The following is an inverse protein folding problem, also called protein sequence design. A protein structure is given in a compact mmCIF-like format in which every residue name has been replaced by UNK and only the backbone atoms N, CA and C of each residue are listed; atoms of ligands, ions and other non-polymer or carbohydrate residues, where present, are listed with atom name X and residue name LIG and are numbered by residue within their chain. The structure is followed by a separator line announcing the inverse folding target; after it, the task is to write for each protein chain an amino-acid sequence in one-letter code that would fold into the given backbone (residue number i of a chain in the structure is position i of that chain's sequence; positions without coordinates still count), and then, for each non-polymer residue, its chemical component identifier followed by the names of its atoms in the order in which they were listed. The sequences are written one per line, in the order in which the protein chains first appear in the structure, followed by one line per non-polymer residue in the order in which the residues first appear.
data_IF_221773951566
#
_entry.id   IF_221773951566
#
_cell.length_a   1.000
_cell.length_b   1.000
_cell.length_c   1.000
_cell.angle_alpha   90.00
_cell.angle_beta   90.00
_cell.angle_gamma   90.00
#
_symmetry.space_group_name_H-M   'P 1'
#
loop_
_entity.id
_entity.type
_entity.pdbx_description
1 polymer ?
#
# COMPACT_ATOMS: atom_id res chain seq x y z
N UNK A 1 -30.31 -12.98 5.81
CA UNK A 1 -29.04 -12.15 5.17
C UNK A 1 -28.22 -12.64 4.50
N UNK A 2 -27.95 -11.98 3.11
CA UNK A 2 -27.12 -12.71 2.27
C UNK A 2 -25.74 -12.36 2.84
N UNK A 3 -25.24 -13.87 3.13
CA UNK A 3 -23.60 -13.38 3.50
C UNK A 3 -22.56 -12.88 2.57
N UNK A 4 -22.90 -11.33 2.01
CA UNK A 4 -21.51 -11.26 1.59
C UNK A 4 -19.99 -11.30 1.74
N UNK A 5 -19.05 -11.96 1.14
CA UNK A 5 -18.00 -12.43 1.82
C UNK A 5 -17.32 -10.74 2.30
N UNK A 6 -16.74 -10.92 3.98
CA UNK A 6 -15.79 -10.02 4.32
C UNK A 6 -15.04 -9.64 3.33
N UNK A 7 -15.16 -8.27 3.25
CA UNK A 7 -13.87 -7.02 2.74
C UNK A 7 -12.83 -6.90 3.67
N UNK A 8 -11.70 -7.28 3.56
CA UNK A 8 -10.31 -6.75 3.98
C UNK A 8 -9.47 -6.26 3.33
N UNK A 9 -8.93 -4.60 3.47
CA UNK A 9 -7.81 -4.41 3.13
C UNK A 9 -6.66 -4.46 4.03
N UNK A 10 -5.55 -5.23 3.14
CA UNK A 10 -4.10 -5.39 3.48
C UNK A 10 -3.38 -4.05 3.39
N UNK A 11 -3.13 -3.24 4.54
CA UNK A 11 -1.79 -2.10 4.24
C UNK A 11 -0.53 -2.48 4.84
N UNK A 12 0.19 -3.23 4.01
CA UNK A 12 1.52 -3.46 4.02
C UNK A 12 2.48 -2.50 3.77
N UNK A 13 3.72 -2.17 4.88
CA UNK A 13 4.50 -1.59 4.42
C UNK A 13 6.35 -2.55 3.89
N UNK A 14 5.91 -4.16 3.96
CA UNK A 14 6.88 -5.03 3.26
C UNK A 14 5.50 -6.10 3.01
N UNK A 15 6.40 -6.87 1.47
CA UNK A 15 5.30 -7.80 1.02
C UNK A 15 6.49 -8.43 0.41
N UNK A 16 6.61 -9.82 0.66
CA UNK A 16 7.77 -10.84 -0.09
C UNK A 16 6.91 -11.10 -1.36
N UNK A 17 7.59 -11.54 -2.83
CA UNK A 17 8.84 -11.30 -2.86
C UNK A 17 9.50 -9.93 -3.61
N UNK A 18 8.39 -8.74 -3.22
CA UNK A 18 8.81 -7.88 -4.05
C UNK A 18 10.18 -7.07 -3.18
N UNK A 19 9.55 -7.03 -1.87
CA UNK A 19 10.83 -7.20 -0.52
C UNK A 19 11.81 -8.20 -0.45
N UNK A 20 13.11 -8.29 -0.19
CA UNK A 20 13.73 -9.26 0.94
C UNK A 20 12.42 -10.11 2.03
N UNK A 21 13.24 -11.24 2.27
CA UNK A 21 12.20 -11.69 3.24
C UNK A 21 12.98 -10.89 4.31
N UNK A 22 11.79 -11.13 5.20
CA UNK A 22 11.77 -10.58 6.81
C UNK A 22 10.28 -10.78 6.93
N UNK A 23 10.43 -11.21 8.61
CA UNK A 23 8.72 -11.10 9.36
C UNK A 23 8.14 -10.15 9.20
N UNK A 24 7.88 -9.05 8.88
CA UNK A 24 7.12 -8.34 8.17
C UNK A 24 6.66 -8.75 6.81
N UNK A 25 7.42 -8.92 5.55
CA UNK A 25 7.71 -8.93 4.52
C UNK A 25 6.98 -10.46 4.01
N UNK A 26 6.97 -11.01 5.53
CA UNK A 26 6.54 -12.79 5.14
C UNK A 26 4.93 -12.39 5.63
N UNK A 27 4.52 -12.31 7.02
CA UNK A 27 3.12 -11.73 7.06
C UNK A 27 2.43 -10.94 6.33
N UNK A 28 2.88 -10.14 5.40
CA UNK A 28 2.25 -9.40 4.22
C UNK A 28 1.83 -10.15 2.82
N UNK A 29 2.78 -10.75 2.79
CA UNK A 29 2.55 -11.98 2.13
C UNK A 29 1.32 -13.16 2.57
N UNK A 30 1.97 -14.12 3.59
CA UNK A 30 0.79 -14.94 3.58
C UNK A 30 -0.27 -14.73 4.61
N UNK A 31 -0.63 -13.73 5.12
CA UNK A 31 -1.55 -13.41 5.85
C UNK A 31 -2.91 -12.89 5.23
N UNK A 32 -2.61 -12.37 3.98
CA UNK A 32 -3.89 -12.11 3.22
C UNK A 32 -3.68 -13.22 2.30
N UNK A 33 -2.65 -13.90 1.86
CA UNK A 33 -3.29 -15.25 0.95
C UNK A 33 -4.37 -16.24 2.15
N UNK A 34 -3.73 -16.67 3.07
CA UNK A 34 -4.85 -17.05 4.10
C UNK A 34 -6.25 -16.58 4.43
N UNK A 35 -6.49 -15.34 3.98
CA UNK A 35 -7.40 -14.99 4.31
C UNK A 35 -8.59 -15.22 3.08
N UNK A 36 -7.34 -14.61 2.00
CA UNK A 36 -8.12 -15.51 0.53
C UNK A 36 -8.51 -16.75 0.60
N UNK A 37 -8.17 -17.41 1.10
CA UNK A 37 -8.29 -18.98 0.76
C UNK A 37 -9.20 -19.01 1.68
N UNK A 38 -9.87 -17.98 2.62
CA UNK A 38 -11.02 -18.30 3.37
C UNK A 38 -12.23 -17.71 2.75
N UNK A 39 -12.04 -17.46 1.66
CA UNK A 39 -13.32 -16.98 0.88
C UNK A 39 -13.40 -15.40 1.13
N UNK A 40 -12.55 -14.56 1.92
CA UNK A 40 -12.82 -13.75 2.24
C UNK A 40 -12.40 -12.37 0.55
N UNK A 41 -12.98 -10.95 0.56
CA UNK A 41 -12.60 -10.55 -0.62
C UNK A 41 -10.77 -9.66 -0.08
N UNK A 42 -10.05 -9.45 -0.69
CA UNK A 42 -8.99 -8.93 -0.14
C UNK A 42 -8.48 -7.92 -1.10
N UNK A 43 -8.03 -6.75 -0.59
CA UNK A 43 -6.75 -5.78 -1.73
C UNK A 43 -5.72 -6.00 -1.09
N UNK A 44 -4.83 -5.56 -0.84
CA UNK A 44 -3.07 -5.36 -0.70
C UNK A 44 -2.85 -4.48 -1.48
N UNK A 45 -2.11 -2.94 -0.35
CA UNK A 45 -1.29 -2.17 -0.88
C UNK A 45 0.19 -2.04 -0.06
N UNK A 46 0.86 -1.51 -0.93
CA UNK A 46 2.08 -1.29 -0.36
C UNK A 46 2.94 -0.01 -1.04
N UNK A 47 3.73 0.55 -0.13
CA UNK A 47 4.31 1.49 -1.12
C UNK A 47 5.68 0.46 -2.39
N UNK A 48 5.71 1.30 -3.34
CA UNK A 48 6.88 1.30 -4.48
C UNK A 48 7.73 1.78 -4.02
N UNK A 49 8.38 1.22 -3.35
CA UNK A 49 10.15 1.27 -3.03
C UNK A 49 10.95 1.05 -4.06
N UNK A 50 12.05 2.12 -4.47
CA UNK A 50 12.58 2.04 -5.69
C UNK A 50 13.95 1.02 -5.65
N UNK A 51 13.65 0.28 -4.83
CA UNK A 51 14.60 -1.44 -5.31
C UNK A 51 13.94 -1.92 -5.97
N UNK A 52 12.09 -1.95 -5.95
CA UNK A 52 11.15 -2.82 -6.89
C UNK A 52 11.46 -2.99 -8.03
N UNK A 53 11.69 -4.48 -8.62
CA UNK A 53 12.10 -4.11 -10.00
C UNK A 53 10.59 -3.98 -10.53
N UNK A 54 10.30 -2.98 -11.44
CA UNK A 54 9.17 -3.03 -12.31
C UNK A 54 8.97 -4.24 -13.43
N UNK A 55 10.10 -4.32 -14.09
CA UNK A 55 10.20 -5.18 -15.27
C UNK A 55 10.13 -6.35 -15.10
N UNK A 56 10.69 -6.86 -13.92
CA UNK A 56 10.90 -8.71 -13.02
C UNK A 56 9.71 -9.07 -12.97
N UNK A 57 9.05 -7.93 -12.06
CA UNK A 57 7.45 -7.80 -11.23
C UNK A 57 6.26 -7.38 -12.14
N UNK A 58 6.55 -7.28 -13.65
CA UNK A 58 5.36 -6.68 -14.42
C UNK A 58 4.69 -6.07 -13.91
N UNK A 59 4.99 -4.88 -12.99
CA UNK A 59 4.25 -3.80 -12.31
C UNK A 59 3.67 -2.73 -13.39
N UNK A 60 2.43 -2.66 -13.92
CA UNK A 60 2.12 -1.66 -14.96
C UNK A 60 1.05 -0.87 -13.94
N UNK A 61 0.89 0.31 -14.50
CA UNK A 61 0.60 1.55 -14.44
C UNK A 61 -1.34 1.34 -14.54
N UNK A 62 -2.15 1.62 -13.30
CA UNK A 62 -3.72 1.82 -13.60
C UNK A 62 -3.57 3.17 -13.73
N UNK A 63 -3.56 3.63 -14.71
CA UNK A 63 -3.89 5.42 -15.26
C UNK A 63 -5.20 5.70 -14.86
N UNK A 64 -6.37 5.29 -14.46
CA UNK A 64 -7.83 5.23 -13.93
C UNK A 64 -7.61 5.13 -12.46
N UNK A 65 -6.77 4.96 -12.12
CA UNK A 65 -6.55 5.67 -10.82
C UNK A 65 -5.25 6.57 -10.28
N UNK A 66 -4.30 6.63 -10.75
CA UNK A 66 -3.49 7.89 -11.11
C UNK A 66 -3.64 8.66 -11.80
N UNK A 67 -3.14 10.01 -11.54
CA UNK A 67 -3.08 11.30 -11.73
C UNK A 67 -3.95 12.02 -10.93
N UNK A 68 -4.12 12.15 -9.82
CA UNK A 68 -4.32 12.92 -8.71
C UNK A 68 -3.65 13.47 -7.92
N UNK A 69 -3.20 14.59 -7.36
CA UNK A 69 -2.40 15.15 -6.33
C UNK A 69 -2.76 15.11 -4.98
N UNK A 70 -1.63 14.83 -3.79
CA UNK A 70 -1.65 14.48 -2.87
C UNK A 70 -1.01 16.02 -2.20
N UNK A 71 -1.65 16.67 -1.24
CA UNK A 71 -0.87 18.09 -1.16
C UNK A 71 -0.16 17.53 0.05
N UNK A 72 1.18 17.62 0.52
CA UNK A 72 1.97 17.41 1.81
C UNK A 72 3.00 18.73 1.76
N UNK A 73 2.97 19.75 3.14
CA UNK A 73 3.39 20.47 3.23
C UNK A 73 3.46 21.34 2.15
N UNK A 74 2.09 22.04 1.77
CA UNK A 74 1.41 22.95 0.67
C UNK A 74 2.61 22.29 -0.93
N UNK A 75 2.80 21.30 -1.39
CA UNK A 75 3.42 20.53 -2.20
C UNK A 75 2.54 19.30 -2.91
N UNK A 76 2.24 19.71 -3.87
CA UNK A 76 1.55 19.09 -5.04
C UNK A 76 2.20 17.83 -4.92
N UNK A 77 1.68 16.66 -4.73
CA UNK A 77 2.73 14.99 -5.20
C UNK A 77 1.57 13.86 -5.62
N UNK A 78 2.51 14.28 -7.13
CA UNK A 78 1.25 13.00 -8.29
C UNK A 78 1.05 11.79 -7.48
N UNK A 79 0.11 11.32 -7.14
CA UNK A 79 -0.21 9.85 -6.98
C UNK A 79 0.02 9.01 -8.51
N UNK A 80 1.23 8.14 -8.44
CA UNK A 80 1.22 6.92 -9.24
C UNK A 80 0.57 5.90 -8.33
N UNK A 81 -0.51 4.56 -9.13
CA UNK A 81 -1.18 3.69 -8.69
C UNK A 81 -0.46 2.67 -10.12
N UNK A 82 0.11 1.70 -9.24
CA UNK A 82 0.52 0.51 -10.18
C UNK A 82 -0.09 -0.69 -9.24
N UNK A 83 -0.04 -1.70 -9.98
CA UNK A 83 -0.55 -3.48 -9.91
C UNK A 83 0.49 -4.16 -10.31
N UNK A 84 0.47 -5.38 -9.40
CA UNK A 84 1.23 -6.39 -10.01
C UNK A 84 0.70 -7.91 -9.56
N UNK A 85 0.93 -8.36 -9.99
CA UNK A 85 0.48 -10.17 -9.63
C UNK A 85 1.75 -11.05 -8.96
N UNK A 86 0.89 -11.79 -7.57
CA UNK A 86 2.12 -12.75 -6.82
C UNK A 86 1.10 -13.93 -7.21
N UNK A 87 1.44 -14.20 -8.67
CA UNK A 87 0.74 -15.52 -9.42
C UNK A 87 1.03 -16.91 -8.24
N UNK A 88 1.81 -17.25 -7.78
CA UNK A 88 1.73 -18.18 -7.28
C UNK A 88 0.78 -18.34 -5.97
N UNK A 89 0.19 -17.56 -5.47
CA UNK A 89 -0.92 -17.46 -4.38
C UNK A 89 -2.42 -16.44 -5.30
N UNK A 90 -2.18 -16.33 -6.54
CA UNK A 90 -3.04 -15.44 -7.11
C UNK A 90 -3.74 -14.21 -6.36
N UNK A 91 -2.94 -13.63 -6.25
CA UNK A 91 -2.94 -12.39 -5.08
C UNK A 91 -2.54 -11.21 -6.05
N UNK A 92 -3.02 -10.10 -6.14
CA UNK A 92 -2.99 -8.78 -6.49
C UNK A 92 -2.70 -7.43 -5.57
N UNK A 93 -1.59 -7.23 -5.82
CA UNK A 93 -0.79 -6.01 -4.83
C UNK A 93 -0.90 -4.70 -5.74
N UNK A 94 -1.68 -3.51 -4.98
CA UNK A 94 -1.70 -2.24 -5.63
C UNK A 94 -0.07 -1.36 -4.59
N UNK A 95 0.36 -0.77 -5.68
CA UNK A 95 1.45 -0.45 -5.14
C UNK A 95 0.93 1.30 -5.06
N UNK A 96 1.85 1.89 -4.18
CA UNK A 96 1.39 3.49 -4.15
C UNK A 96 3.21 4.36 -4.47
N UNK A 97 2.74 4.97 -5.69
CA UNK A 97 4.47 5.27 -6.08
C UNK A 97 4.12 7.07 -6.18
N UNK A 98 5.35 7.58 -5.99
CA UNK A 98 5.77 8.99 -6.33
C UNK A 98 7.22 8.91 -6.53
N UNK A 99 7.34 9.94 -7.72
CA UNK A 99 8.96 9.74 -7.69
C UNK A 99 9.93 10.80 -6.90
N UNK A 100 9.53 11.33 -5.57
CA UNK A 100 9.89 12.33 -4.48
C UNK A 100 10.18 11.24 -3.76
N UNK A 101 9.10 10.52 -3.56
CA UNK A 101 9.17 9.73 -2.01
C UNK A 101 9.84 8.32 -2.29
N UNK A 102 9.45 7.64 -3.62
CA UNK A 102 10.11 6.28 -3.11
C UNK A 102 10.93 5.80 -4.38
N UNK A 103 11.57 6.90 -5.15
CA UNK A 103 12.28 6.44 -5.84
C UNK A 103 13.86 5.89 -5.76
N UNK A 104 13.91 6.14 -4.58
CA UNK A 104 15.12 5.54 -3.37
C UNK A 104 15.43 4.17 -3.63
N UNK A 105 16.28 3.28 -3.84
CA UNK A 105 17.17 2.17 -3.49
C UNK A 105 16.60 1.58 -2.02
N UNK A 106 16.95 2.25 -1.26
CA UNK A 106 16.58 1.83 0.04
C UNK A 106 15.29 2.30 0.75
N UNK A 107 15.11 1.05 1.85
CA UNK A 107 13.32 1.10 2.29
C UNK A 107 13.14 2.25 3.29
N UNK A 108 13.76 1.87 4.34
CA UNK A 108 13.72 3.12 5.13
C UNK A 108 14.96 4.05 6.02
N UNK A 109 15.83 3.21 5.89
CA UNK A 109 17.48 3.77 6.22
C UNK A 109 18.46 3.40 5.16
N UNK A 110 19.57 4.42 5.30
CA UNK A 110 21.18 4.20 4.55
C UNK A 110 21.44 3.21 4.71
N UNK A 111 23.00 2.81 4.14
CA UNK A 111 23.54 1.71 4.61
C UNK A 111 24.26 1.57 5.43
N UNK A 112 24.60 2.99 6.39
CA UNK A 112 24.64 3.22 7.82
C UNK A 112 23.64 2.86 8.83
N UNK A 113 22.25 2.69 8.45
CA UNK A 113 21.34 2.38 8.85
C UNK A 113 20.41 3.69 9.92
N UNK A 114 21.07 4.47 9.56
CA UNK A 114 20.18 5.76 9.50
C UNK A 114 18.72 6.15 9.18
N UNK A 115 17.66 6.66 9.72
CA UNK A 115 16.68 6.59 8.99
C UNK A 115 16.92 7.85 7.93
N UNK A 116 15.84 7.59 7.26
CA UNK A 116 15.75 8.90 6.03
C UNK A 116 14.57 9.96 6.74
N UNK A 117 15.03 11.14 6.51
CA UNK A 117 14.71 12.52 7.50
C UNK A 117 13.14 12.38 6.45
N UNK A 118 12.74 12.69 5.26
CA UNK A 118 11.29 12.23 4.71
C UNK A 118 10.61 11.17 4.88
N UNK A 119 10.73 10.28 5.70
CA UNK A 119 10.24 8.69 5.85
C UNK A 119 8.98 9.62 6.34
N UNK A 120 8.80 10.20 7.29
CA UNK A 120 7.21 11.20 8.42
C UNK A 120 6.49 11.32 6.71
N UNK A 121 7.09 12.00 5.76
CA UNK A 121 5.73 12.71 4.20
C UNK A 121 5.76 11.37 3.68
N UNK A 122 6.98 10.46 3.33
CA UNK A 122 6.77 9.16 2.62
C UNK A 122 5.21 8.48 3.15
N UNK A 123 5.41 8.06 4.50
CA UNK A 123 4.39 7.41 5.28
C UNK A 123 2.85 8.47 5.38
N UNK A 124 2.91 9.71 5.72
CA UNK A 124 1.50 10.30 5.25
C UNK A 124 1.30 9.86 3.78
N UNK A 125 2.21 10.64 2.75
CA UNK A 125 1.61 10.07 1.82
C UNK A 125 1.36 8.59 1.40
N UNK A 126 2.02 7.62 1.86
CA UNK A 126 1.23 6.65 1.47
C UNK A 126 0.03 5.86 2.01
N UNK A 127 0.17 7.05 3.37
CA UNK A 127 -1.51 6.41 4.14
C UNK A 127 -2.87 7.44 3.21
N UNK A 128 -2.75 8.29 2.56
CA UNK A 128 -3.32 9.09 2.19
C UNK A 128 -3.72 8.39 0.82
N UNK A 129 -2.43 8.10 0.31
CA UNK A 129 -2.72 7.53 -1.22
C UNK A 129 -3.50 6.49 -1.14
N UNK A 130 -3.30 5.54 -0.35
CA UNK A 130 -3.98 4.27 -0.04
C UNK A 130 -5.80 4.96 -0.02
N UNK A 131 -5.77 5.40 0.77
CA UNK A 131 -7.14 5.99 1.04
C UNK A 131 -8.09 6.83 0.34
N UNK A 132 -6.98 7.29 -0.39
CA UNK A 132 -7.70 8.35 -1.90
C UNK A 132 -7.93 6.65 -3.10
N UNK A 133 -7.17 5.73 -2.91
CA UNK A 133 -7.34 5.11 -4.09
C UNK A 133 -8.83 4.11 -3.60
N UNK A 134 -8.66 3.71 -2.17
CA UNK A 134 -9.75 2.75 -1.53
C UNK A 134 -11.20 3.53 -1.92
N UNK A 135 -11.30 4.83 -1.91
CA UNK A 135 -12.34 5.93 -2.60
C UNK A 135 -13.02 5.59 -3.94
N UNK A 136 -11.67 5.93 -4.60
CA UNK A 136 -11.85 5.66 -5.76
C UNK A 136 -12.33 4.91 -6.30
N UNK A 137 -12.20 3.52 -6.05
CA UNK A 137 -11.87 2.36 -6.62
C UNK A 137 -14.14 1.96 -6.00
N UNK A 138 -14.34 2.64 -5.20
CA UNK A 138 -15.80 2.50 -4.41
C UNK A 138 -15.76 1.31 -3.98
N UNK A 139 -14.61 0.71 -3.00
CA UNK A 139 -14.47 -0.50 -2.33
C UNK A 139 -14.30 -0.36 -0.88
N UNK A 140 -15.17 0.19 0.01
CA UNK A 140 -15.36 0.18 1.49
C UNK A 140 -14.82 -1.49 2.04
N UNK A 141 -14.04 -1.28 2.70
CA UNK A 141 -13.83 -2.81 3.67
C UNK A 141 -14.11 -2.90 4.66
N UNK A 142 -14.78 -4.04 5.46
CA UNK A 142 -15.05 -4.07 6.58
C UNK A 142 -14.05 -4.03 7.83
N UNK A 143 -13.11 -4.37 7.75
CA UNK A 143 -11.62 -4.06 8.02
C UNK A 143 -10.65 -3.66 6.98
N UNK A 144 -9.43 -2.73 8.20
CA UNK A 144 -8.25 -2.27 7.53
C UNK A 144 -6.97 -3.09 8.00
N UNK A 145 -6.27 -4.08 7.65
CA UNK A 145 -5.48 -4.27 8.65
C UNK A 145 -3.96 -4.13 8.15
N UNK A 146 -3.36 -3.08 8.94
CA UNK A 146 -1.98 -2.04 8.76
C UNK A 146 -1.01 -3.29 9.27
N UNK A 147 0.06 -3.28 8.57
CA UNK A 147 1.24 -4.56 8.90
C UNK A 147 2.71 -3.80 8.41
N UNK A 148 3.41 -3.39 9.76
CA UNK A 148 4.63 -2.31 9.60
C UNK A 148 4.31 -0.51 9.86
N UNK A 149 5.70 -0.46 10.64
CA UNK A 149 5.00 1.02 10.90
C UNK A 149 4.55 2.22 9.64
N UNK A 150 5.26 2.05 8.87
CA UNK A 150 4.91 2.82 7.40
C UNK A 150 3.23 2.89 7.42
N UNK A 151 2.77 2.07 7.40
CA UNK A 151 1.17 2.16 7.65
C UNK A 151 0.01 2.36 8.69
N UNK A 152 0.95 2.49 9.90
CA UNK A 152 0.22 3.09 11.23
C UNK A 152 -0.79 4.49 11.12
N UNK A 153 -0.01 5.10 10.19
CA UNK A 153 -1.01 6.39 9.70
C UNK A 153 -2.91 6.39 9.60
N UNK A 154 -2.40 5.32 8.67
CA UNK A 154 -3.99 4.83 7.79
C UNK A 154 -5.27 5.04 9.18
N UNK A 155 -4.88 4.27 10.12
CA UNK A 155 -5.96 4.24 11.04
C UNK A 155 -6.68 5.69 11.65
N UNK A 156 -5.38 6.81 11.32
CA UNK A 156 -5.38 8.04 12.02
C UNK A 156 -5.81 8.95 11.16
N UNK A 157 -5.58 8.96 10.24
CA UNK A 157 -6.42 9.75 8.67
C UNK A 157 -7.95 9.35 8.78
N UNK A 158 -7.99 7.91 8.68
CA UNK A 158 -9.53 7.26 8.59
C UNK A 158 -10.43 8.09 9.84
N UNK A 159 -9.77 7.79 11.40
CA UNK A 159 -10.95 8.65 12.07
C UNK A 159 -11.04 10.15 11.79
N UNK A 160 -9.86 10.83 11.28
CA UNK A 160 -9.97 12.47 11.32
C UNK A 160 -9.95 13.32 10.38
N UNK A 161 -9.30 12.65 9.19
CA UNK A 161 -9.62 13.23 7.54
C UNK A 161 -10.76 12.73 6.98
N UNK A 162 -11.45 11.08 7.28
CA UNK A 162 -12.30 10.78 6.55
C UNK A 162 -13.48 10.01 7.07
N UNK A 163 -13.67 10.57 8.13
CA UNK A 163 -14.74 10.19 9.28
C UNK A 163 -16.13 10.77 8.78
N UNK A 164 -16.53 9.78 7.93
CA UNK A 164 -17.75 10.49 6.96
C UNK A 164 -18.05 10.08 6.08
N UNK A 165 -16.87 10.01 5.01
CA UNK A 165 -16.72 9.54 3.72
C UNK A 165 -18.15 8.04 3.59
N UNK A 166 -18.56 8.05 2.99
CA UNK A 166 -19.32 6.81 2.29
C UNK A 166 -18.57 5.59 2.48
#
# INVERSE_FOLDING_TARGET
MSNLPQKILFVNSEIYPYLPESQPALIGRYLPQGIQERKKEIRIFMPRFGCINERRNQLHEVIRLSGMNIIISDVDRPLVIKVASIAAARIQVYFIDNDDYFRRKAVYASESGEFFADNDERAIFFARGVLETAKKLRWAPDVIHCGGWFSQLVPAYLKKAYQGDP
#
